data_IF_113443523790
#
_entry.id   IF_113443523790
#
_cell.length_a   1.000
_cell.length_b   1.000
_cell.length_c   1.000
_cell.angle_alpha   90.00
_cell.angle_beta   90.00
_cell.angle_gamma   90.00
#
_symmetry.space_group_name_H-M   'P 1'
#
loop_
_entity.id
_entity.type
_entity.pdbx_description
1 polymer ?
#
# COMPACT_ATOMS: atom_id res chain seq x y z
N UNK A 1 -2.61 20.96 -10.20
CA UNK A 1 -2.63 21.03 -9.03
C UNK A 1 -3.95 20.04 -8.14
N UNK A 2 -5.33 20.06 -8.88
CA UNK A 2 -6.08 19.18 -9.25
C UNK A 2 -5.67 17.62 -9.20
N UNK A 3 -5.26 17.47 -9.98
CA UNK A 3 -4.62 16.07 -10.55
C UNK A 3 -4.15 15.63 -9.01
N UNK A 4 -3.20 16.50 -8.17
CA UNK A 4 -2.29 15.89 -7.08
C UNK A 4 -2.85 15.42 -5.85
N UNK A 5 -4.41 16.75 -5.59
CA UNK A 5 -5.13 16.28 -5.09
C UNK A 5 -5.94 15.19 -5.10
N UNK A 6 -6.29 14.93 -6.24
CA UNK A 6 -7.02 13.89 -6.09
C UNK A 6 -5.62 12.11 -6.13
N UNK A 7 -4.55 12.39 -6.09
CA UNK A 7 -3.78 11.42 -6.13
C UNK A 7 -3.18 11.31 -4.63
N UNK A 8 -3.21 12.06 -3.42
CA UNK A 8 -3.10 12.44 -2.40
C UNK A 8 -4.54 11.65 -1.64
N UNK A 9 -5.81 11.80 -1.93
CA UNK A 9 -7.03 11.35 -1.59
C UNK A 9 -6.64 9.53 -1.97
N UNK A 10 -6.25 9.00 -3.01
CA UNK A 10 -6.11 7.83 -3.08
C UNK A 10 -5.15 7.11 -2.06
N UNK A 11 -3.89 7.89 -2.49
CA UNK A 11 -3.17 7.21 -1.47
C UNK A 11 -3.12 7.00 0.02
N UNK A 12 -4.37 8.05 0.66
CA UNK A 12 -4.81 8.01 2.02
C UNK A 12 -5.94 7.12 2.09
N UNK A 13 -6.72 6.52 1.06
CA UNK A 13 -7.59 5.65 0.90
C UNK A 13 -6.71 4.01 0.85
N UNK A 14 -5.96 4.12 0.42
CA UNK A 14 -4.91 2.99 0.46
C UNK A 14 -4.11 2.56 1.34
N UNK A 15 -3.87 3.14 1.64
CA UNK A 15 -2.70 3.36 2.91
C UNK A 15 -3.35 2.49 4.00
N UNK A 16 -4.62 2.05 4.35
CA UNK A 16 -4.81 0.99 5.56
C UNK A 16 -4.18 -0.85 4.84
N UNK A 17 -4.87 -0.58 3.78
CA UNK A 17 -4.45 -1.51 2.77
C UNK A 17 -2.59 -2.06 2.56
N UNK A 18 -2.25 -0.81 2.58
CA UNK A 18 -0.40 -1.15 2.22
C UNK A 18 -0.24 -1.60 3.77
N UNK A 19 -0.43 -0.72 4.49
CA UNK A 19 0.03 -1.05 5.93
C UNK A 19 -0.16 -2.22 6.53
N UNK A 20 -1.56 -2.39 6.55
CA UNK A 20 -1.67 -4.03 6.68
C UNK A 20 -1.23 -5.28 5.49
N UNK A 21 -0.66 -4.91 4.10
CA UNK A 21 -0.12 -6.25 3.51
C UNK A 21 1.10 -5.91 4.01
N UNK A 22 1.97 -4.90 4.48
CA UNK A 22 3.73 -4.52 4.90
C UNK A 22 3.79 -4.94 6.01
N UNK A 23 2.45 -5.36 7.24
CA UNK A 23 2.61 -5.93 8.71
C UNK A 23 2.74 -6.94 8.53
N UNK A 24 1.96 -7.89 7.26
CA UNK A 24 1.76 -8.90 7.21
C UNK A 24 2.59 -10.11 6.65
N UNK A 25 3.54 -9.07 5.29
CA UNK A 25 4.90 -9.38 5.11
C UNK A 25 6.20 -9.54 6.26
N UNK A 26 5.92 -8.44 7.40
CA UNK A 26 7.18 -8.31 8.15
C UNK A 26 6.75 -9.48 9.30
N UNK A 27 5.83 -10.07 9.53
CA UNK A 27 5.45 -10.65 10.54
C UNK A 27 5.28 -12.52 9.79
N UNK A 28 4.96 -12.45 8.95
CA UNK A 28 5.74 -13.73 7.96
C UNK A 28 7.09 -14.10 7.93
N UNK A 29 7.95 -12.60 7.69
CA UNK A 29 9.29 -12.52 7.83
C UNK A 29 9.79 -12.90 9.57
N UNK A 30 9.35 -12.82 10.61
CA UNK A 30 9.81 -12.31 11.95
C UNK A 30 9.19 -13.70 12.12
N UNK A 31 7.96 -14.37 11.55
CA UNK A 31 7.88 -16.17 12.68
C UNK A 31 8.97 -16.86 12.29
N UNK A 32 9.25 -16.41 10.50
CA UNK A 32 10.24 -17.43 9.94
C UNK A 32 11.91 -17.60 10.37
N UNK A 33 12.35 -16.37 11.04
CA UNK A 33 13.22 -15.92 11.58
C UNK A 33 13.41 -16.46 12.97
N UNK A 34 12.61 -17.27 13.49
CA UNK A 34 12.29 -17.30 15.07
C UNK A 34 12.18 -18.83 15.27
N UNK A 35 11.39 -19.29 14.21
CA UNK A 35 10.82 -20.82 14.30
C UNK A 35 12.33 -21.34 14.45
N UNK A 36 12.92 -21.30 13.82
CA UNK A 36 14.62 -21.96 13.86
C UNK A 36 15.24 -21.97 15.06
N UNK A 37 15.55 -20.89 15.80
CA UNK A 37 15.85 -20.25 16.55
C UNK A 37 15.06 -21.00 18.55
N UNK A 38 13.78 -21.25 18.09
CA UNK A 38 13.00 -21.68 19.04
C UNK A 38 13.19 -22.82 18.84
N UNK A 39 13.10 -23.47 17.69
CA UNK A 39 13.20 -25.15 17.59
C UNK A 39 13.95 -25.83 19.09
N UNK A 40 15.01 -25.22 19.65
CA UNK A 40 15.86 -26.21 20.41
C UNK A 40 15.37 -26.01 21.65
N UNK A 41 14.07 -25.09 21.79
CA UNK A 41 14.09 -24.82 23.25
C UNK A 41 12.32 -25.71 23.30
N UNK A 42 11.62 -26.03 21.99
CA UNK A 42 10.30 -26.39 22.03
C UNK A 42 10.50 -27.33 22.89
N UNK A 43 10.90 -28.17 22.69
CA UNK A 43 10.73 -29.68 23.93
C UNK A 43 10.46 -28.91 25.23
N UNK A 44 11.76 -28.43 25.70
CA UNK A 44 11.35 -27.72 27.05
C UNK A 44 9.68 -27.31 27.32
N UNK A 45 9.52 -25.96 26.36
CA UNK A 45 8.34 -25.29 26.35
C UNK A 45 7.42 -26.03 26.59
N UNK A 46 6.85 -27.18 25.35
CA UNK A 46 5.88 -27.87 25.14
C UNK A 46 5.64 -28.96 26.28
N UNK A 47 6.47 -29.44 26.37
CA UNK A 47 6.58 -30.34 28.53
C UNK A 47 5.75 -29.13 29.48
N UNK A 48 6.38 -27.93 29.44
CA UNK A 48 6.41 -27.15 30.51
C UNK A 48 4.78 -26.51 29.88
N UNK A 49 4.18 -26.56 28.91
CA UNK A 49 2.88 -25.73 28.66
C UNK A 49 2.22 -27.44 28.74
N UNK A 50 2.27 -28.30 28.19
CA UNK A 50 1.32 -29.81 28.20
C UNK A 50 1.10 -30.12 30.59
N UNK A 51 1.92 -29.46 30.99
CA UNK A 51 1.54 -29.76 32.10
C UNK A 51 1.01 -28.87 33.23
N UNK A 52 1.08 -27.80 32.40
CA UNK A 52 -0.06 -26.69 32.39
C UNK A 52 -1.42 -27.04 32.47
N UNK A 53 -1.53 -27.70 31.34
CA UNK A 53 -3.02 -28.26 30.62
C UNK A 53 -3.44 -29.30 31.22
N UNK A 54 -2.74 -30.13 31.54
CA UNK A 54 -2.75 -31.43 32.61
C UNK A 54 -3.23 -30.57 34.06
N UNK A 55 -2.61 -29.57 34.79
CA UNK A 55 -3.59 -29.35 35.64
C UNK A 55 -4.48 -28.00 35.57
N UNK A 56 -5.15 -27.88 34.28
CA UNK A 56 -5.99 -26.77 34.26
C UNK A 56 -7.16 -27.97 34.15
N UNK A 57 -6.85 -28.80 32.95
CA UNK A 57 -7.90 -30.13 33.01
C UNK A 57 -9.03 -30.34 34.07
N UNK A 58 -7.86 -30.77 35.38
CA UNK A 58 -8.10 -30.72 36.83
C UNK A 58 -8.99 -30.34 37.43
N UNK A 59 -8.15 -28.90 37.37
CA UNK A 59 -8.88 -27.82 37.98
C UNK A 59 -10.22 -27.12 37.27
N UNK A 60 -10.37 -27.07 36.22
CA UNK A 60 -11.37 -26.00 35.42
C UNK A 60 -10.12 -25.35 35.00
N UNK A 61 -10.89 -24.47 34.02
CA UNK A 61 -10.18 -23.01 33.04
C UNK A 61 -10.83 -21.82 33.96
N UNK A 62 -10.37 -21.29 34.07
CA UNK A 62 -10.11 -19.55 35.15
C UNK A 62 -9.61 -18.20 33.79
N UNK A 63 -10.50 -18.40 32.85
CA UNK A 63 -10.32 -17.35 31.90
C UNK A 63 -10.14 -16.03 32.74
N UNK A 64 -8.79 -15.07 32.20
CA UNK A 64 -8.68 -14.07 33.20
C UNK A 64 -9.51 -12.99 32.29
N UNK A 65 -9.82 -12.02 33.47
CA UNK A 65 -10.42 -10.37 32.44
C UNK A 65 -10.82 -10.33 30.93
N UNK A 66 -12.15 -10.03 30.91
CA UNK A 66 -11.91 -9.77 28.75
C UNK A 66 -11.13 -9.12 28.24
N UNK A 67 -9.90 -9.39 27.29
CA UNK A 67 -8.63 -9.54 27.44
C UNK A 67 -8.36 -7.96 26.15
N UNK A 68 -9.44 -7.07 26.18
CA UNK A 68 -9.99 -5.96 25.38
C UNK A 68 -10.18 -4.83 26.08
N UNK A 69 -9.68 -4.58 27.60
CA UNK A 69 -10.44 -4.08 28.82
C UNK A 69 -8.93 -3.27 29.01
N UNK A 70 -7.73 -4.08 28.20
CA UNK A 70 -5.84 -2.91 28.67
C UNK A 70 -6.19 -1.20 28.47
N UNK A 71 -4.95 -1.11 28.93
CA UNK A 71 -4.46 0.43 28.73
C UNK A 71 -3.77 0.11 27.08
N UNK A 72 -3.35 1.23 26.50
CA UNK A 72 -2.75 1.21 25.76
C UNK A 72 -1.37 1.00 25.35
N UNK A 73 -0.90 -0.35 24.36
CA UNK A 73 -0.01 -0.97 24.25
C UNK A 73 1.23 0.54 23.88
N UNK A 74 2.78 0.23 24.32
CA UNK A 74 3.81 0.94 24.00
C UNK A 74 4.31 0.37 22.95
N UNK A 75 4.03 -0.39 21.94
CA UNK A 75 5.13 -1.48 21.34
C UNK A 75 5.71 -2.61 21.67
N UNK A 76 5.88 -3.85 21.31
CA UNK A 76 6.68 -4.80 21.50
C UNK A 76 7.69 -4.89 21.28
N UNK A 77 9.37 -5.04 22.08
CA UNK A 77 10.54 -4.99 22.11
C UNK A 77 10.63 -6.29 21.09
N UNK A 78 11.96 -6.84 20.54
CA UNK A 78 11.93 -8.07 19.67
C UNK A 78 12.11 -9.06 20.95
N UNK A 79 12.84 -8.94 22.01
CA UNK A 79 13.03 -9.43 22.58
C UNK A 79 11.90 -11.15 23.61
N UNK A 80 10.58 -9.57 23.58
CA UNK A 80 9.85 -10.10 24.23
C UNK A 80 9.02 -10.81 23.35
N UNK A 81 8.65 -10.09 22.09
CA UNK A 81 8.21 -10.82 20.82
C UNK A 81 8.53 -12.42 20.71
N UNK A 82 9.82 -12.47 20.87
CA UNK A 82 10.73 -13.77 20.66
C UNK A 82 10.33 -14.62 21.49
N UNK A 83 10.29 -14.66 22.70
CA UNK A 83 10.00 -14.87 24.06
C UNK A 83 8.51 -15.06 24.34
N UNK A 84 7.56 -14.77 23.61
CA UNK A 84 6.23 -15.04 23.71
C UNK A 84 5.44 -15.74 22.37
N UNK A 85 6.38 -15.41 21.45
CA UNK A 85 5.97 -16.56 20.11
C UNK A 85 5.86 -17.91 20.23
N UNK A 86 4.50 -18.54 19.70
CA UNK A 86 4.20 -19.61 20.05
C UNK A 86 4.21 -20.37 18.56
N UNK A 87 3.70 -19.83 17.86
CA UNK A 87 3.25 -20.04 16.40
C UNK A 87 3.11 -19.26 15.62
N UNK A 88 1.60 -19.87 14.68
CA UNK A 88 1.14 -19.53 14.04
C UNK A 88 -0.32 -19.96 13.69
N UNK A 89 -1.13 -19.03 13.08
CA UNK A 89 -2.56 -19.40 13.29
C UNK A 89 -2.96 -19.19 11.68
N UNK A 90 -3.38 -19.78 10.72
CA UNK A 90 -3.79 -19.89 9.55
C UNK A 90 -5.53 -20.21 9.42
N UNK A 91 -6.41 -19.40 8.87
CA UNK A 91 -7.42 -19.66 8.75
C UNK A 91 -7.64 -19.15 7.00
N UNK A 92 -7.83 -20.71 6.51
CA UNK A 92 -7.90 -20.24 4.63
C UNK A 92 -9.06 -19.65 3.68
N UNK A 93 -10.38 -19.42 5.12
CA UNK A 93 -11.66 -18.90 4.47
C UNK A 93 -11.55 -17.87 4.19
N UNK A 94 -10.79 -16.53 5.02
CA UNK A 94 -10.72 -15.49 5.28
C UNK A 94 -9.30 -14.92 5.23
N UNK A 95 -8.63 -15.95 4.24
CA UNK A 95 -6.89 -15.73 4.18
C UNK A 95 -6.33 -14.98 4.88
N UNK A 96 -6.37 -15.17 6.39
CA UNK A 96 -5.75 -14.67 7.27
C UNK A 96 -4.20 -15.91 7.66
N UNK A 97 -3.06 -15.24 7.80
CA UNK A 97 -2.15 -16.16 8.53
C UNK A 97 -1.16 -15.30 9.62
N UNK A 98 -1.42 -15.01 10.70
CA UNK A 98 -1.14 -14.38 11.90
C UNK A 98 -0.07 -14.81 12.77
N UNK A 99 0.73 -14.26 13.83
CA UNK A 99 1.52 -14.84 14.44
C UNK A 99 0.29 -15.19 15.89
N UNK A 100 0.81 -16.34 16.80
CA UNK A 100 0.20 -16.81 17.62
C UNK A 100 0.99 -16.85 18.93
N UNK A 101 0.67 -16.14 19.85
CA UNK A 101 1.72 -16.02 20.99
C UNK A 101 0.89 -16.30 22.17
N UNK A 102 1.78 -16.97 23.68
CA UNK A 102 1.36 -17.85 24.54
C UNK A 102 0.52 -17.54 25.32
N UNK A 103 0.71 -16.05 25.38
CA UNK A 103 0.07 -14.98 26.43
C UNK A 103 -0.63 -13.79 26.05
N UNK A 104 -2.35 -13.58 26.58
CA UNK A 104 -2.61 -12.59 25.84
C UNK A 104 -2.35 -11.12 27.08
N UNK A 105 -2.07 -9.82 26.05
CA UNK A 105 -1.89 -8.86 26.61
C UNK A 105 -1.94 -7.63 25.30
N UNK A 106 -2.68 -6.31 25.76
CA UNK A 106 -2.75 -5.55 25.05
C UNK A 106 -1.86 -5.23 24.28
N UNK A 107 -0.33 -5.03 24.37
CA UNK A 107 1.02 -5.00 23.14
C UNK A 107 0.85 -6.21 22.28
N UNK A 108 0.80 -7.58 22.81
CA UNK A 108 0.74 -8.53 21.63
C UNK A 108 -0.33 -8.83 21.04
N UNK A 109 -1.64 -8.20 21.05
CA UNK A 109 -3.02 -8.43 20.89
C UNK A 109 -3.08 -7.55 19.64
N UNK A 110 -2.50 -6.44 19.47
CA UNK A 110 -1.56 -5.13 18.84
C UNK A 110 -1.33 -5.77 17.81
N UNK A 111 -0.46 -7.02 17.67
CA UNK A 111 0.68 -7.68 16.45
C UNK A 111 -0.17 -8.98 15.90
N UNK A 112 -0.72 -9.47 16.43
CA UNK A 112 -1.29 -10.85 16.42
C UNK A 112 -2.33 -11.26 17.03
N UNK A 113 -2.69 -12.96 17.18
CA UNK A 113 -3.53 -13.66 17.83
C UNK A 113 -2.37 -14.43 19.12
N UNK A 114 -3.13 -14.23 20.52
CA UNK A 114 -2.89 -14.49 21.55
C UNK A 114 -3.66 -15.44 22.12
N UNK A 115 -3.35 -16.07 23.19
CA UNK A 115 -4.17 -17.21 23.96
C UNK A 115 -4.47 -16.84 25.15
N UNK A 116 -5.75 -16.58 25.60
CA UNK A 116 -6.27 -16.02 26.72
C UNK A 116 -5.82 -16.84 27.86
N UNK A 117 -5.53 -15.92 28.93
CA UNK A 117 -5.24 -16.53 29.89
C UNK A 117 -5.78 -17.36 30.73
N UNK A 118 -4.90 -18.22 31.79
CA UNK A 118 -5.92 -19.08 31.99
C UNK A 118 -6.97 -20.28 31.30
N UNK A 119 -6.59 -20.04 29.73
CA UNK A 119 -7.21 -20.86 29.02
C UNK A 119 -6.45 -22.15 28.64
N UNK A 120 -6.49 -23.42 28.24
CA UNK A 120 -5.25 -24.21 27.85
C UNK A 120 -4.35 -23.79 26.52
N UNK A 121 -3.45 -23.92 26.88
CA UNK A 121 -2.46 -23.74 25.73
C UNK A 121 -2.58 -24.42 24.33
N UNK A 122 -2.58 -23.84 23.13
CA UNK A 122 -3.07 -24.52 21.85
C UNK A 122 -2.12 -25.66 21.89
N UNK A 123 -2.26 -26.35 22.19
CA UNK A 123 -0.87 -27.55 21.73
C UNK A 123 -1.94 -29.12 21.74
N UNK A 124 -3.18 -29.02 20.95
CA UNK A 124 -4.19 -29.81 21.15
C UNK A 124 -4.04 -30.84 22.09
N UNK A 125 -5.11 -32.25 22.20
CA UNK A 125 -5.26 -33.40 23.07
C UNK A 125 -6.19 -33.40 23.81
N UNK A 126 -6.75 -34.39 24.59
CA UNK A 126 -8.12 -34.56 24.80
C UNK A 126 -8.01 -33.41 26.24
N UNK A 127 -9.34 -33.47 26.20
CA UNK A 127 -9.58 -32.36 27.44
C UNK A 127 -9.39 -31.09 27.67
N UNK A 128 -8.63 -30.52 26.56
CA UNK A 128 -8.06 -29.57 26.19
C UNK A 128 -8.97 -28.18 25.51
N UNK A 129 -9.06 -26.70 26.25
CA UNK A 129 -9.92 -25.92 25.42
C UNK A 129 -8.72 -24.49 25.18
N UNK A 130 -8.60 -24.44 23.98
CA UNK A 130 -7.26 -23.18 24.29
C UNK A 130 -8.54 -22.29 23.71
N UNK A 131 -8.44 -20.77 24.42
CA UNK A 131 -9.07 -19.37 23.85
C UNK A 131 -7.64 -18.36 22.81
N UNK A 132 -8.02 -18.50 21.58
CA UNK A 132 -7.29 -17.47 21.30
C UNK A 132 -7.67 -16.49 20.92
N UNK A 133 -7.60 -15.32 21.17
CA UNK A 133 -8.25 -13.96 20.84
C UNK A 133 -7.05 -12.81 19.84
N UNK A 134 -8.07 -12.03 18.95
CA UNK A 134 -7.02 -11.00 18.35
C UNK A 134 -8.56 -9.83 18.27
N UNK A 135 -7.78 -8.63 17.81
CA UNK A 135 -8.67 -7.55 17.59
C UNK A 135 -9.36 -8.08 16.04
N UNK A 136 -10.65 -7.06 16.44
CA UNK A 136 -11.05 -6.95 14.90
C UNK A 136 -11.51 -5.52 14.65
N UNK A 137 -10.87 -4.41 13.19
CA UNK A 137 -11.65 -3.40 12.92
C UNK A 137 -9.94 -2.59 13.35
N UNK A 138 -8.65 -2.86 13.29
CA UNK A 138 -7.43 -2.17 13.62
C UNK A 138 -7.23 -1.96 12.00
N UNK A 139 -6.89 -0.69 11.85
CA UNK A 139 -6.46 0.69 10.86
C UNK A 139 -5.40 -0.20 9.99
N UNK A 140 -4.53 -0.78 11.08
CA UNK A 140 -3.17 -0.94 10.40
C UNK A 140 -3.31 -2.78 9.84
N UNK A 141 -4.16 -3.21 10.40
CA UNK A 141 -3.92 -4.80 10.36
C UNK A 141 -5.24 -5.43 10.13
N UNK A 142 -5.37 -6.67 9.79
CA UNK A 142 -6.66 -7.33 9.21
C UNK A 142 -6.89 -8.44 10.47
N UNK A 143 -5.96 -9.14 11.28
CA UNK A 143 -6.33 -9.95 12.16
C UNK A 143 -8.01 -11.10 12.42
N UNK A 144 -8.68 -10.85 13.38
CA UNK A 144 -9.94 -11.29 12.89
C UNK A 144 -11.14 -10.51 12.56
N UNK A 145 -10.62 -9.58 11.92
CA UNK A 145 -11.96 -8.18 11.18
C UNK A 145 -12.81 -9.02 10.24
N UNK A 146 -12.34 -10.72 10.30
CA UNK A 146 -12.84 -10.98 8.46
C UNK A 146 -13.72 -12.30 9.45
N UNK A 147 -13.50 -12.83 10.80
CA UNK A 147 -13.56 -14.28 11.37
C UNK A 147 -15.06 -14.56 11.54
N UNK A 148 -16.36 -13.20 11.39
CA UNK A 148 -17.83 -13.10 11.43
C UNK A 148 -18.30 -14.02 9.54
N UNK A 149 -17.43 -14.17 8.95
CA UNK A 149 -17.15 -14.28 7.54
C UNK A 149 -17.51 -16.23 7.59
N UNK A 150 -17.05 -17.01 8.99
CA UNK A 150 -16.59 -18.12 9.22
C UNK A 150 -18.14 -18.92 9.44
N UNK A 151 -18.24 -20.14 8.86
CA UNK A 151 -19.12 -20.92 9.46
C UNK A 151 -19.04 -22.16 9.69
N UNK A 152 -19.72 -22.86 10.36
CA UNK A 152 -19.46 -24.72 10.66
C UNK A 152 -19.48 -25.33 9.20
N UNK A 153 -18.47 -26.01 9.33
CA UNK A 153 -17.13 -26.57 8.66
C UNK A 153 -16.07 -26.37 7.62
N UNK A 154 -15.97 -24.79 8.18
CA UNK A 154 -14.69 -24.28 7.87
C UNK A 154 -13.84 -24.62 8.93
N UNK A 155 -12.13 -24.66 8.28
CA UNK A 155 -11.08 -25.50 8.82
C UNK A 155 -10.37 -23.86 9.28
N UNK A 156 -9.84 -24.13 10.16
CA UNK A 156 -8.49 -23.19 10.86
C UNK A 156 -7.39 -24.18 11.32
N UNK A 157 -6.11 -23.90 11.14
CA UNK A 157 -4.73 -24.13 11.63
C UNK A 157 -4.05 -23.86 12.31
N UNK A 158 -3.62 -24.62 13.17
CA UNK A 158 -2.47 -24.11 14.34
C UNK A 158 -1.14 -24.66 14.05
N UNK A 159 0.08 -23.91 13.75
CA UNK A 159 1.25 -24.30 13.69
C UNK A 159 1.96 -23.84 15.10
N UNK A 160 2.05 -24.48 16.05
CA UNK A 160 2.27 -24.76 17.14
C UNK A 160 3.83 -25.49 17.65
N UNK A 161 4.78 -24.96 17.93
CA UNK A 161 5.82 -25.87 18.51
C UNK A 161 6.61 -26.70 17.36
N UNK A 162 6.19 -26.73 16.07
CA UNK A 162 6.25 -27.49 15.02
C UNK A 162 5.31 -28.71 14.37
N UNK A 163 4.32 -28.53 15.35
CA UNK A 163 3.11 -29.04 14.82
C UNK A 163 1.75 -29.07 14.25
N UNK A 164 1.36 -29.40 13.05
CA UNK A 164 0.31 -28.55 12.56
C UNK A 164 -0.81 -29.12 13.45
N UNK A 165 -2.06 -28.53 13.53
CA UNK A 165 -3.32 -29.23 14.35
C UNK A 165 -4.03 -28.33 13.52
N UNK A 166 -4.96 -28.87 12.90
CA UNK A 166 -6.11 -28.42 11.91
C UNK A 166 -7.68 -28.75 13.12
N UNK A 167 -8.79 -27.72 13.06
CA UNK A 167 -9.70 -27.68 13.41
C UNK A 167 -10.75 -27.27 12.75
N UNK A 168 -11.79 -27.79 12.43
CA UNK A 168 -13.54 -27.62 11.86
C UNK A 168 -13.90 -27.36 12.90
N UNK A 169 -14.34 -25.86 12.35
CA UNK A 169 -15.60 -25.13 12.47
C UNK A 169 -16.88 -25.78 13.09
N UNK A 170 -17.10 -25.88 14.63
CA UNK A 170 -18.62 -26.82 15.08
C UNK A 170 -19.20 -25.43 15.82
N UNK A 171 -19.56 -24.76 16.29
CA UNK A 171 -20.15 -23.57 16.51
C UNK A 171 -19.69 -22.28 16.72
N UNK A 172 -21.09 -21.22 16.36
CA UNK A 172 -20.42 -19.77 16.03
C UNK A 172 -21.47 -19.17 17.40
N UNK A 173 -20.70 -18.85 18.31
CA UNK A 173 -21.86 -17.87 19.21
C UNK A 173 -21.28 -16.28 20.17
N UNK A 174 -22.35 -15.52 20.00
CA UNK A 174 -22.33 -14.20 20.27
C UNK A 174 -22.52 -14.38 21.77
N UNK A 175 -21.65 -13.94 22.85
CA UNK A 175 -21.64 -13.61 24.38
C UNK A 175 -21.67 -12.30 24.83
N UNK A 176 -21.86 -12.05 25.98
CA UNK A 176 -21.47 -10.55 26.16
C UNK A 176 -19.91 -11.20 27.12
N UNK A 177 -19.07 -9.84 27.36
CA UNK A 177 -17.86 -10.52 27.64
C UNK A 177 -17.15 -11.03 28.93
N UNK A 178 -18.45 -10.98 29.92
CA UNK A 178 -18.73 -11.63 31.20
C UNK A 178 -19.18 -13.32 31.29
N UNK A 179 -19.60 -13.39 29.83
CA UNK A 179 -20.42 -15.02 29.98
C UNK A 179 -19.38 -15.81 29.86
N UNK A 180 -18.45 -16.40 30.35
CA UNK A 180 -17.04 -17.22 30.28
C UNK A 180 -17.68 -18.52 30.18
N UNK A 181 -18.59 -18.63 30.71
CA UNK A 181 -19.26 -20.19 31.04
C UNK A 181 -18.91 -21.30 29.64
N UNK A 182 -19.10 -20.50 28.62
CA UNK A 182 -19.29 -21.30 27.18
C UNK A 182 -17.72 -21.85 26.75
N UNK A 183 -17.19 -21.68 27.46
CA UNK A 183 -15.27 -21.94 27.31
C UNK A 183 -14.67 -22.57 28.11
N UNK A 184 -15.64 -23.52 28.66
CA UNK A 184 -15.58 -24.51 29.60
C UNK A 184 -14.75 -26.04 28.63
N UNK A 185 -14.14 -26.87 29.49
CA UNK A 185 -12.99 -27.83 28.90
C UNK A 185 -14.58 -28.68 28.47
N UNK A 186 -15.07 -29.27 27.31
CA UNK A 186 -15.36 -30.46 27.65
C UNK A 186 -14.75 -31.94 27.75
N UNK A 187 -15.16 -32.65 28.46
CA UNK A 187 -14.71 -34.35 28.61
C UNK A 187 -14.69 -34.92 27.41
N UNK A 188 -12.99 -35.48 26.78
CA UNK A 188 -12.55 -36.07 25.79
C UNK A 188 -12.84 -35.13 24.46
N UNK A 189 -12.69 -33.82 24.56
CA UNK A 189 -12.91 -32.85 23.52
C UNK A 189 -11.32 -32.58 23.18
N UNK A 190 -11.07 -32.15 21.94
CA UNK A 190 -9.77 -30.84 21.67
C UNK A 190 -10.78 -29.95 21.33
N UNK A 191 -10.44 -28.81 21.82
CA UNK A 191 -11.03 -27.71 21.47
C UNK A 191 -10.34 -26.30 21.33
N UNK A 192 -10.59 -25.53 20.31
CA UNK A 192 -10.19 -23.92 20.08
C UNK A 192 -11.53 -23.17 19.95
N UNK A 193 -11.45 -22.31 20.77
CA UNK A 193 -12.05 -21.18 20.48
C UNK A 193 -11.76 -19.54 20.10
N UNK A 194 -11.62 -19.24 18.62
CA UNK A 194 -11.44 -17.92 18.12
C UNK A 194 -12.55 -16.62 18.82
N UNK A 195 -11.80 -15.76 19.57
CA UNK A 195 -12.66 -14.67 20.32
C UNK A 195 -11.97 -13.09 19.95
N UNK A 196 -13.79 -12.96 19.32
CA UNK A 196 -12.99 -11.31 18.94
C UNK A 196 -13.96 -10.18 19.36
N UNK A 197 -14.27 -8.88 19.72
CA UNK A 197 -14.77 -8.31 19.70
C UNK A 197 -15.98 -8.36 18.62
N UNK A 198 -17.36 -7.80 18.99
CA UNK A 198 -18.25 -7.73 18.10
C UNK A 198 -19.63 -6.68 18.90
N UNK A 199 -20.55 -6.46 18.13
CA UNK A 199 -20.76 -5.83 16.46
C UNK A 199 -19.80 -4.88 16.32
N UNK A 200 -19.10 -4.79 14.98
CA UNK A 200 -17.98 -3.71 14.05
C UNK A 200 -18.43 -2.44 14.97
N UNK A 201 -16.91 -1.74 15.12
CA UNK A 201 -17.41 -0.16 15.86
C UNK A 201 -18.23 0.01 17.32
N UNK A 202 -18.56 -1.08 17.90
CA UNK A 202 -19.22 -0.95 18.76
C UNK A 202 -18.72 -1.83 19.82
N UNK A 203 -18.48 -3.08 20.02
CA UNK A 203 -17.56 -4.08 20.70
C UNK A 203 -18.05 -4.13 21.90
N UNK A 204 -19.48 -4.43 21.84
CA UNK A 204 -19.82 -4.70 22.94
C UNK A 204 -20.16 -6.17 23.61
N UNK A 205 -19.80 -6.79 22.66
CA UNK A 205 -20.03 -8.30 23.16
C UNK A 205 -18.61 -9.15 22.69
N UNK A 206 -19.14 -10.26 22.91
CA UNK A 206 -17.02 -11.07 22.15
C UNK A 206 -18.22 -12.54 20.67
N UNK A 207 -17.60 -12.45 19.80
CA UNK A 207 -17.94 -13.63 19.27
C UNK A 207 -17.12 -14.60 19.25
N UNK A 208 -17.51 -15.59 19.41
CA UNK A 208 -16.49 -16.93 19.83
C UNK A 208 -16.91 -18.01 18.55
N UNK A 209 -16.12 -18.42 17.87
CA UNK A 209 -15.72 -19.43 16.81
C UNK A 209 -15.02 -20.46 17.62
N UNK A 210 -16.06 -21.79 17.41
CA UNK A 210 -15.16 -23.02 18.14
C UNK A 210 -14.83 -24.19 17.08
N UNK A 211 -13.81 -24.58 17.50
CA UNK A 211 -13.39 -25.47 16.59
C UNK A 211 -13.48 -26.92 17.17
N UNK A 212 -13.32 -27.98 16.94
CA UNK A 212 -13.52 -28.94 17.16
C UNK A 212 -11.87 -29.86 16.25
N UNK A 213 -11.24 -30.63 17.05
CA UNK A 213 -10.06 -31.32 16.61
C UNK A 213 -10.21 -31.93 15.56
N UNK A 214 -9.59 -32.08 14.29
CA UNK A 214 -9.47 -33.20 13.14
C UNK A 214 -8.33 -33.38 12.95
N UNK A 215 -8.37 -34.45 11.72
CA UNK A 215 -6.62 -35.11 10.84
C UNK A 215 -6.45 -33.84 10.05
N UNK A 216 -5.49 -33.64 10.26
CA UNK A 216 -4.60 -32.59 9.14
C UNK A 216 -3.76 -33.59 7.76
N UNK A 217 -4.71 -33.24 7.09
CA UNK A 217 -4.98 -34.46 5.71
C UNK A 217 -4.52 -33.04 4.65
N UNK A 218 -3.44 -34.56 3.62
CA UNK A 218 -2.92 -34.16 2.31
C UNK A 218 -3.77 -32.42 1.45
N UNK A 219 -5.71 -32.80 2.08
CA UNK A 219 -6.29 -31.75 0.99
C UNK A 219 -6.12 -30.44 1.70
N UNK A 220 -5.90 -30.44 3.41
CA UNK A 220 -5.64 -29.16 4.17
C UNK A 220 -4.50 -28.77 3.86
N UNK A 221 -3.40 -29.00 3.45
CA UNK A 221 -1.97 -28.89 3.35
C UNK A 221 -2.08 -28.42 1.80
N UNK A 222 -2.22 -28.37 0.67
CA UNK A 222 -2.74 -28.08 -0.06
C UNK A 222 -3.75 -27.04 -0.15
N UNK A 223 -4.82 -26.90 0.67
CA UNK A 223 -5.46 -25.78 0.90
C UNK A 223 -4.72 -24.35 1.24
N UNK A 224 -3.73 -24.90 2.19
CA UNK A 224 -3.09 -23.89 2.82
C UNK A 224 -1.99 -23.12 2.18
N UNK A 225 -1.21 -23.94 1.41
CA UNK A 225 0.00 -23.88 0.18
C UNK A 225 -0.69 -23.32 -0.83
N UNK A 226 -1.80 -23.00 -1.29
CA UNK A 226 -2.65 -22.57 -2.04
C UNK A 226 -3.22 -21.24 -1.74
N UNK A 227 -3.48 -21.02 -0.55
CA UNK A 227 -3.90 -19.63 -0.06
C UNK A 227 -2.52 -19.11 0.28
N UNK A 228 -1.58 -19.50 0.98
CA UNK A 228 -0.05 -18.72 1.25
C UNK A 228 0.35 -17.90 0.12
N UNK A 229 0.22 -18.90 -1.43
CA UNK A 229 0.75 -18.44 -2.40
C UNK A 229 -0.25 -17.45 -2.93
N UNK A 230 -1.45 -17.22 -2.90
CA UNK A 230 -2.23 -16.18 -3.31
C UNK A 230 -2.36 -15.17 -2.41
N UNK A 231 -1.75 -15.07 -1.10
CA UNK A 231 -1.96 -14.09 -0.08
C UNK A 231 -0.24 -13.26 -0.33
N UNK A 232 0.67 -13.79 -0.77
CA UNK A 232 1.92 -13.41 -1.42
C UNK A 232 1.71 -12.12 -2.31
N UNK A 233 0.88 -13.31 -3.51
CA UNK A 233 1.04 -12.70 -4.43
C UNK A 233 -0.28 -10.85 -4.78
N UNK A 234 -0.70 -11.16 -3.77
CA UNK A 234 -2.19 -9.75 -3.15
C UNK A 234 -1.37 -9.29 -2.22
N UNK A 235 -0.51 -9.24 -1.64
CA UNK A 235 0.46 -8.79 -0.81
C UNK A 235 1.57 -7.76 -1.59
N UNK A 236 2.36 -8.75 -2.49
CA UNK A 236 3.00 -8.10 -3.70
C UNK A 236 2.67 -6.91 -4.44
N UNK A 237 1.45 -7.66 -5.02
CA UNK A 237 0.53 -6.67 -5.66
C UNK A 237 0.02 -5.03 -5.17
N UNK A 238 -0.16 -5.45 -3.97
CA UNK A 238 -0.74 -3.67 -2.98
C UNK A 238 0.79 -3.04 -3.23
N UNK A 239 1.56 -3.84 -2.48
CA UNK A 239 3.02 -2.75 -2.31
C UNK A 239 3.42 -2.22 -3.51
N UNK A 240 3.04 -2.93 -4.79
CA UNK A 240 3.62 -2.29 -6.01
C UNK A 240 2.92 -1.36 -6.41
N UNK A 241 1.70 -1.99 -6.76
CA UNK A 241 0.82 -0.64 -6.80
C UNK A 241 1.11 0.86 -5.84
N UNK A 242 1.15 0.71 -4.99
CA UNK A 242 1.31 1.58 -3.59
C UNK A 242 2.35 2.36 -4.53
N UNK A 243 3.86 2.01 -4.15
CA UNK A 243 4.95 2.23 -4.82
C UNK A 243 5.15 2.97 -6.40
N UNK A 244 4.31 2.15 -7.12
CA UNK A 244 4.14 2.81 -8.71
C UNK A 244 3.49 3.95 -8.19
N UNK A 245 1.93 4.41 -7.64
CA UNK A 245 1.16 5.31 -7.18
C UNK A 245 2.39 7.21 -6.44
N UNK A 246 3.37 6.29 -5.95
CA UNK A 246 4.28 7.21 -5.40
C UNK A 246 5.28 7.57 -6.34
N UNK A 247 5.65 6.90 -7.05
CA UNK A 247 6.45 7.60 -8.05
C UNK A 247 5.70 8.42 -9.16
N UNK A 248 4.68 7.67 -9.05
CA UNK A 248 3.94 9.00 -9.93
C UNK A 248 3.81 9.90 -9.87
N UNK A 249 3.25 10.33 -8.12
CA UNK A 249 3.11 11.32 -7.43
C UNK A 249 4.08 12.42 -7.45
N UNK A 250 5.38 12.11 -7.13
CA UNK A 250 6.63 12.53 -6.73
C UNK A 250 7.47 13.03 -8.66
N UNK A 251 6.70 11.93 -9.61
CA UNK A 251 7.42 12.63 -10.78
C UNK A 251 6.29 13.68 -11.23
N UNK A 252 4.79 13.98 -10.82
CA UNK A 252 3.83 14.61 -11.04
C UNK A 252 4.50 16.24 -10.68
N UNK A 253 4.47 16.24 -9.32
CA UNK A 253 5.19 16.96 -8.70
C UNK A 253 6.57 17.87 -9.22
N UNK A 254 7.83 16.66 -8.95
CA UNK A 254 8.82 17.46 -9.74
C UNK A 254 8.35 18.21 -11.40
N UNK A 255 7.35 17.92 -11.84
CA UNK A 255 6.85 18.69 -13.52
C UNK A 255 6.72 20.10 -13.05
N UNK A 256 5.82 19.88 -12.18
CA UNK A 256 4.85 21.10 -11.62
C UNK A 256 5.96 21.83 -11.12
N UNK A 257 7.19 21.88 -10.61
CA UNK A 257 8.24 22.53 -10.14
C UNK A 257 9.41 23.29 -10.96
N UNK A 258 9.60 22.24 -11.97
CA UNK A 258 10.42 22.50 -12.71
C UNK A 258 9.38 23.37 -13.84
N UNK A 259 8.24 23.06 -14.66
CA UNK A 259 7.58 24.00 -15.23
C UNK A 259 7.50 25.20 -14.26
N UNK A 260 7.39 25.27 -13.19
CA UNK A 260 7.35 26.79 -12.28
C UNK A 260 8.83 27.28 -12.49
N UNK A 261 9.65 26.92 -12.25
CA UNK A 261 11.24 27.53 -12.30
C UNK A 261 11.65 27.70 -13.52
N UNK A 262 11.41 27.14 -14.29
CA UNK A 262 11.06 27.52 -15.94
C UNK A 262 10.16 29.12 -16.17
N UNK A 263 9.10 29.22 -16.25
CA UNK A 263 8.18 29.99 -15.98
C UNK A 263 8.76 31.60 -14.78
N UNK A 264 9.46 31.19 -14.11
CA UNK A 264 10.66 32.39 -13.55
C UNK A 264 11.60 32.80 -14.22
N UNK A 265 12.13 32.34 -15.30
CA UNK A 265 13.43 32.54 -15.98
C UNK A 265 12.63 33.39 -17.03
N UNK A 266 13.52 34.52 -17.66
CA UNK A 266 13.67 35.35 -18.43
C UNK A 266 14.06 34.73 -20.14
N UNK A 267 13.90 34.84 -21.16
CA UNK A 267 15.04 34.39 -22.30
C UNK A 267 14.56 35.45 -23.21
N UNK A 268 15.15 35.75 -24.19
CA UNK A 268 15.36 36.17 -25.36
C UNK A 268 15.72 35.73 -26.58
N UNK A 269 14.70 36.25 -27.61
CA UNK A 269 15.01 35.11 -28.89
C UNK A 269 14.59 36.25 -29.95
N UNK A 270 15.89 35.74 -30.93
CA UNK A 270 16.26 36.42 -31.84
C UNK A 270 16.39 35.22 -33.44
N UNK A 271 15.67 35.93 -34.21
CA UNK A 271 15.77 34.22 -34.92
C UNK A 271 15.33 35.47 -36.94
N UNK A 272 16.40 35.21 -37.42
CA UNK A 272 16.54 35.49 -38.74
C UNK A 272 15.45 34.61 -39.70
N UNK A 273 14.99 35.31 -40.56
CA UNK A 273 13.86 33.89 -41.37
C UNK A 273 14.18 35.27 -42.73
N UNK A 274 14.99 34.27 -43.71
CA UNK A 274 15.03 34.40 -44.86
C UNK A 274 14.65 33.71 -46.24
N UNK A 275 13.68 33.99 -46.99
CA UNK A 275 13.62 33.25 -48.13
C UNK A 275 14.71 32.88 -48.91
N UNK A 276 14.17 31.65 -50.13
CA UNK A 276 15.37 31.01 -51.02
C UNK A 276 15.69 32.01 -51.95
N UNK A 277 15.97 33.03 -51.90
CA UNK A 277 16.43 34.21 -52.81
C UNK A 277 17.38 34.75 -51.95
N UNK A 278 16.96 34.42 -50.86
CA UNK A 278 18.59 35.30 -49.79
C UNK A 278 17.59 36.45 -49.32
N UNK A 279 16.22 36.56 -49.68
CA UNK A 279 15.05 38.04 -49.30
C UNK A 279 15.04 37.82 -47.68
N UNK A 280 14.63 38.94 -46.94
CA UNK A 280 14.07 39.01 -46.02
C UNK A 280 12.65 38.53 -45.73
N UNK A 281 12.37 37.80 -45.25
CA UNK A 281 10.81 37.43 -44.73
C UNK A 281 10.29 38.29 -44.06
N UNK A 282 9.44 39.11 -44.75
CA UNK A 282 8.97 40.43 -44.11
C UNK A 282 7.76 40.04 -43.69
N UNK A 283 6.70 39.02 -43.37
CA UNK A 283 5.50 38.64 -42.74
C UNK A 283 5.47 38.37 -41.32
N UNK A 284 4.67 39.62 -40.60
CA UNK A 284 4.15 39.54 -39.37
C UNK A 284 3.92 38.15 -38.74
N UNK A 285 4.57 37.74 -37.33
CA UNK A 285 4.81 36.14 -36.91
C UNK A 285 3.90 36.77 -35.59
N UNK A 286 2.83 35.83 -35.13
CA UNK A 286 2.20 35.77 -34.01
C UNK A 286 2.70 34.78 -33.08
N UNK A 287 2.61 35.25 -31.89
CA UNK A 287 3.37 34.08 -30.79
C UNK A 287 2.39 33.35 -29.93
N UNK A 288 2.13 32.02 -29.91
CA UNK A 288 1.23 31.19 -29.72
C UNK A 288 1.86 30.12 -28.18
N UNK A 289 0.78 29.53 -27.80
CA UNK A 289 0.97 28.37 -26.26
C UNK A 289 1.89 27.67 -27.17
N UNK A 290 2.47 26.63 -27.07
CA UNK A 290 3.34 25.32 -27.26
C UNK A 290 1.92 24.51 -28.24
N UNK A 291 0.94 24.46 -27.79
CA UNK A 291 -0.03 24.19 -29.15
C UNK A 291 -0.29 24.74 -30.34
N UNK A 292 0.45 25.89 -29.96
CA UNK A 292 -0.26 26.86 -31.28
C UNK A 292 -2.07 27.02 -30.74
N UNK A 293 -2.84 27.05 -29.82
CA UNK A 293 -4.15 27.45 -29.81
C UNK A 293 -4.22 28.82 -28.90
N UNK A 294 -3.82 28.79 -28.18
CA UNK A 294 -3.95 30.19 -27.85
C UNK A 294 -2.22 31.34 -27.37
N UNK A 295 -3.40 32.17 -28.39
CA UNK A 295 -2.15 33.18 -28.74
C UNK A 295 -1.75 33.86 -27.39
N UNK A 296 -0.46 34.25 -27.36
CA UNK A 296 0.27 34.84 -26.09
C UNK A 296 -0.46 36.42 -25.83
N UNK A 297 -0.36 36.96 -24.85
CA UNK A 297 -0.81 37.61 -24.81
C UNK A 297 -0.16 39.23 -23.63
N UNK A 298 0.31 40.10 -23.96
CA UNK A 298 1.04 41.25 -23.32
C UNK A 298 0.28 42.50 -22.91
N UNK A 299 -0.22 42.80 -21.60
CA UNK A 299 -1.09 43.96 -21.65
C UNK A 299 -2.65 43.77 -21.87
N UNK A 300 -3.00 42.42 -22.00
CA UNK A 300 -4.21 42.25 -22.90
C UNK A 300 -4.31 42.09 -24.41
N UNK A 301 -3.36 42.49 -24.86
CA UNK A 301 -2.92 42.70 -26.65
C UNK A 301 -2.51 41.10 -26.89
N UNK A 302 -2.09 40.46 -28.27
CA UNK A 302 -2.29 39.26 -28.55
C UNK A 302 -0.31 39.78 -29.54
N UNK A 303 0.53 39.39 -28.81
CA UNK A 303 2.26 39.46 -29.50
C UNK A 303 2.09 39.16 -30.66
N UNK A 304 2.81 39.57 -31.47
CA UNK A 304 2.95 39.99 -32.40
C UNK A 304 4.66 40.36 -33.32
N UNK A 305 5.15 39.81 -33.86
CA UNK A 305 6.40 40.19 -33.65
C UNK A 305 6.64 40.61 -35.57
N UNK A 306 7.43 41.96 -35.67
CA UNK A 306 7.52 42.33 -36.80
C UNK A 306 9.45 41.87 -36.96
N UNK A 307 9.03 41.85 -38.42
CA UNK A 307 10.90 41.53 -38.28
C UNK A 307 11.51 43.07 -39.06
N UNK A 308 12.79 43.22 -38.72
CA UNK A 308 13.98 44.44 -38.93
C UNK A 308 14.14 44.25 -41.04
N UNK A 309 14.61 45.47 -40.65
CA UNK A 309 14.84 45.43 -42.12
C UNK A 309 16.13 44.64 -43.01
N UNK A 310 16.38 43.36 -42.13
CA UNK A 310 16.86 42.26 -42.13
C UNK A 310 16.40 40.65 -42.35
N UNK A 311 14.89 40.79 -41.91
CA UNK A 311 14.08 40.15 -41.50
C UNK A 311 14.44 39.04 -40.34
N UNK A 312 15.31 40.14 -38.95
CA UNK A 312 15.49 39.23 -38.24
C UNK A 312 13.84 39.97 -36.89
N UNK A 313 13.33 39.07 -36.33
CA UNK A 313 12.16 38.54 -35.41
C UNK A 313 13.04 38.86 -33.77
N UNK A 314 12.82 39.70 -33.04
CA UNK A 314 13.25 39.56 -31.78
C UNK A 314 12.02 40.00 -31.02
N UNK A 315 11.92 39.32 -29.56
CA UNK A 315 11.19 39.25 -28.52
C UNK A 315 11.99 39.38 -27.19
N UNK A 316 12.12 40.24 -26.17
CA UNK A 316 12.56 40.01 -24.57
C UNK A 316 11.65 39.57 -23.80
N UNK A 317 12.30 39.21 -22.91
CA UNK A 317 11.66 39.33 -21.76
C UNK A 317 10.61 37.91 -21.76
N UNK A 318 10.61 37.19 -22.29
CA UNK A 318 9.76 36.32 -22.07
C UNK A 318 9.93 34.87 -21.65
N UNK A 319 9.22 34.18 -20.86
CA UNK A 319 9.64 33.30 -19.81
C UNK A 319 9.73 32.11 -20.29
N UNK A 320 10.79 31.34 -19.76
CA UNK A 320 11.26 30.39 -20.55
C UNK A 320 10.49 29.34 -20.87
N UNK A 321 10.05 28.98 -22.01
CA UNK A 321 8.93 27.84 -22.14
C UNK A 321 9.06 27.13 -23.97
N UNK A 322 8.65 26.35 -24.04
CA UNK A 322 8.01 26.59 -25.66
C UNK A 322 7.21 26.91 -26.08
N UNK A 323 7.31 27.68 -27.31
CA UNK A 323 6.40 28.96 -27.84
C UNK A 323 5.85 28.09 -29.02
N UNK A 324 5.03 28.78 -29.76
CA UNK A 324 4.92 28.45 -31.15
C UNK A 324 4.70 30.09 -31.90
N UNK A 325 5.50 30.20 -32.85
CA UNK A 325 5.53 30.99 -33.94
C UNK A 325 5.01 31.07 -35.05
N UNK A 326 3.47 31.56 -35.75
CA UNK A 326 2.93 31.18 -36.93
C UNK A 326 2.18 32.46 -37.21
N UNK A 327 2.48 32.69 -38.62
CA UNK A 327 2.09 33.40 -39.77
C UNK A 327 0.30 33.34 -39.30
N UNK A 328 -0.48 35.04 -39.97
CA UNK A 328 -1.99 34.48 -39.83
C UNK A 328 -2.39 33.88 -40.43
N UNK A 329 -1.63 32.93 -42.02
CA UNK A 329 -2.50 31.86 -42.63
C UNK A 329 -2.20 30.63 -42.27
N UNK A 330 -1.72 30.62 -41.09
CA UNK A 330 -0.78 29.36 -40.44
C UNK A 330 -0.18 28.60 -42.02
N UNK A 331 0.49 29.62 -42.69
CA UNK A 331 1.54 29.18 -43.78
C UNK A 331 2.98 28.75 -43.19
N UNK A 332 3.52 29.59 -42.07
CA UNK A 332 4.59 28.74 -41.87
C UNK A 332 3.90 28.41 -39.63
N UNK A 333 4.76 27.75 -39.33
CA UNK A 333 4.35 27.16 -38.06
C UNK A 333 6.12 26.48 -37.26
N UNK A 334 6.54 27.31 -36.52
CA UNK A 334 7.33 26.92 -35.44
C UNK A 334 7.68 27.03 -34.41
N UNK A 335 7.96 25.86 -33.40
CA UNK A 335 8.02 26.16 -32.21
C UNK A 335 9.76 26.39 -31.88
N UNK A 336 9.29 27.43 -30.91
CA UNK A 336 10.48 27.53 -30.56
C UNK A 336 10.62 27.91 -28.94
N UNK A 337 11.91 28.06 -27.97
CA UNK A 337 11.90 28.06 -26.91
C UNK A 337 12.51 27.13 -25.97
N UNK A 338 13.00 27.18 -25.15
CA UNK A 338 14.04 26.44 -24.12
C UNK A 338 13.48 25.71 -22.78
N UNK A 339 13.38 24.22 -22.99
CA UNK A 339 13.36 23.38 -22.18
C UNK A 339 14.08 23.10 -20.69
N UNK A 340 14.93 23.20 -20.56
CA UNK A 340 15.74 22.95 -19.69
C UNK A 340 16.26 24.50 -19.03
N UNK A 341 16.40 24.45 -17.69
CA UNK A 341 16.48 25.84 -16.90
C UNK A 341 18.07 26.17 -17.14
N UNK A 342 19.11 25.54 -17.29
CA UNK A 342 20.41 25.71 -17.34
C UNK A 342 20.53 25.77 -19.23
N UNK A 343 19.92 25.99 -20.00
CA UNK A 343 19.92 26.13 -21.49
C UNK A 343 20.06 27.78 -21.91
N UNK A 344 21.46 27.80 -22.13
CA UNK A 344 21.86 29.07 -22.92
C UNK A 344 21.12 29.14 -24.24
N UNK A 345 20.81 28.42 -25.10
CA UNK A 345 20.65 28.58 -26.49
C UNK A 345 18.88 28.20 -26.78
N UNK A 346 18.25 28.30 -27.27
CA UNK A 346 17.43 27.51 -27.60
C UNK A 346 16.75 26.86 -28.66
N UNK A 347 15.86 26.15 -28.63
CA UNK A 347 15.50 24.68 -29.08
C UNK A 347 14.44 25.15 -30.23
N UNK A 348 14.58 25.03 -31.68
CA UNK A 348 14.13 25.36 -33.20
C UNK A 348 13.54 23.89 -33.57
N UNK A 349 12.15 24.15 -33.86
CA UNK A 349 11.59 22.37 -34.01
C UNK A 349 10.32 23.09 -35.31
N UNK A 350 10.57 22.82 -36.65
CA UNK A 350 8.88 22.81 -37.47
C UNK A 350 8.06 22.06 -36.97
N UNK A 351 6.88 22.58 -36.78
CA UNK A 351 5.74 21.79 -37.19
C UNK A 351 5.10 20.81 -37.94
N UNK A 352 4.56 19.45 -38.15
CA UNK A 352 4.29 18.94 -39.26
C UNK A 352 3.20 19.70 -40.02
N UNK A 353 2.28 20.71 -39.90
CA UNK A 353 1.34 21.85 -40.38
C UNK A 353 1.76 22.78 -41.13
N UNK A 354 3.37 23.08 -41.04
CA UNK A 354 3.92 24.12 -41.82
C UNK A 354 3.90 23.77 -43.52
N UNK A 355 2.84 24.57 -43.81
CA UNK A 355 2.43 24.81 -46.05
C UNK A 355 4.01 24.80 -46.26
N UNK A 356 5.19 26.07 -45.46
CA UNK A 356 6.67 26.03 -45.98
C UNK A 356 7.28 25.32 -45.66
N UNK A 357 7.90 24.86 -46.71
CA UNK A 357 9.92 23.68 -46.02
C UNK A 357 10.79 24.77 -45.40
N UNK A 358 11.30 24.03 -44.96
CA UNK A 358 12.22 24.79 -43.75
C UNK A 358 13.86 24.29 -43.96
N UNK A 359 14.70 24.86 -43.83
CA UNK A 359 16.02 24.64 -43.58
C UNK A 359 16.56 25.37 -42.49
N UNK A 360 17.29 24.90 -41.80
CA UNK A 360 18.25 25.31 -40.39
C UNK A 360 19.29 25.80 -40.96
N UNK A 361 19.63 26.96 -41.25
CA UNK A 361 21.10 27.47 -41.65
C UNK A 361 22.16 28.01 -40.35
N UNK A 362 21.11 27.84 -39.32
CA UNK A 362 22.05 28.13 -37.98
C UNK A 362 21.15 28.27 -36.73
N UNK A 363 21.12 27.97 -35.46
CA UNK A 363 20.88 28.35 -34.65
C UNK A 363 19.82 29.72 -34.44
N UNK A 364 20.22 30.60 -34.66
CA UNK A 364 19.17 31.87 -35.25
C UNK A 364 18.67 32.09 -36.13
N UNK A 365 19.50 31.38 -37.76
CA UNK A 365 18.99 31.69 -38.93
C UNK A 365 18.16 30.68 -39.99
N UNK A 366 17.12 31.01 -40.16
CA UNK A 366 16.31 30.15 -41.23
C UNK A 366 15.98 30.65 -42.66
N UNK A 367 15.70 29.34 -43.29
CA UNK A 367 15.74 29.81 -44.49
C UNK A 367 14.21 28.81 -45.24
N UNK A 368 13.43 29.72 -45.44
CA UNK A 368 11.88 28.92 -46.33
C UNK A 368 11.66 28.66 -47.64
N UNK A 369 11.62 27.59 -47.84
CA UNK A 369 11.06 27.42 -49.19
C UNK A 369 9.69 26.77 -49.55
#
# INVERSE_FOLDING_TARGET
>A
MVYSLFLIGILIMLYPFYISALNDYLDNVRVSLYKDSLQKAHDTQEKQLKAANEKLAKQGLTPSTDPFKDAKASGVSEDYYKKHLLGTIDIPKINIKIPLFDTTNSELLEIGATTLNGTSYPLGGQNTHAVISAHRGLPDRALFTDLPKLKAGDIFVLEVLGHKLAYEVKTIVVVKPEETQVLKIEPGQDLVTLLTCTPYMINSHRLLVTGSRVPYTPKVEKMLAQNDHNRKLIQLALLVLFTLLVCLMLWILYRIIHQYLLAKQNMSIVLQIITSDQSPYAQPLHLYDRTGKRALKRQGEAVILIPDATGTYQIDHLAKGMYCLKTKDDALCVLIGQTKIKAMTYQLKVMKRSKLSFKQLSQQVIQIT
#
